data_IF_938237478312
#
_entry.id   IF_938237478312
#
_cell.length_a   1.000
_cell.length_b   1.000
_cell.length_c   1.000
_cell.angle_alpha   90.00
_cell.angle_beta   90.00
_cell.angle_gamma   90.00
#
_symmetry.space_group_name_H-M   'P 1'
#
loop_
_entity.id
_entity.type
_entity.pdbx_description
1 polymer ?
#
# COMPACT_ATOMS: atom_id res chain seq x y z
N UNK A 1 18.82 -1.35 22.64
CA UNK A 1 19.13 -0.04 21.85
C UNK A 1 17.16 -0.23 20.84
N UNK A 2 17.75 0.99 20.33
CA UNK A 2 15.66 1.34 20.32
C UNK A 2 15.41 0.94 18.81
N UNK A 3 14.27 -0.07 18.86
CA UNK A 3 13.50 -0.63 17.61
C UNK A 3 13.25 0.57 16.51
N UNK A 4 14.20 0.68 15.46
CA UNK A 4 14.04 2.08 14.38
C UNK A 4 13.18 1.63 13.69
N UNK A 5 12.03 0.44 13.48
CA UNK A 5 11.48 -0.72 12.85
C UNK A 5 10.34 -0.19 12.88
N UNK A 6 9.62 0.71 13.59
CA UNK A 6 7.72 0.82 13.09
C UNK A 6 7.66 2.68 12.63
N UNK A 7 8.56 3.21 13.37
CA UNK A 7 8.59 4.89 12.90
C UNK A 7 9.15 5.74 11.65
N UNK A 8 10.20 4.71 11.26
CA UNK A 8 10.66 5.55 9.72
C UNK A 8 9.81 5.70 8.00
N UNK A 9 9.16 4.51 8.50
CA UNK A 9 7.71 4.33 7.71
C UNK A 9 6.70 4.42 8.07
N UNK A 10 6.63 5.62 8.69
CA UNK A 10 5.53 5.94 9.03
C UNK A 10 5.49 7.71 8.98
N UNK A 11 5.04 8.46 7.78
CA UNK A 11 5.33 9.91 7.15
C UNK A 11 5.21 9.84 6.22
N UNK A 12 4.22 10.53 5.28
CA UNK A 12 4.09 10.63 4.19
C UNK A 12 4.88 11.86 3.81
N UNK A 13 5.32 12.11 2.32
CA UNK A 13 4.97 11.34 0.91
C UNK A 13 6.32 9.91 1.49
N UNK A 14 6.12 8.99 0.53
CA UNK A 14 7.17 7.74 0.32
C UNK A 14 8.45 8.51 -0.71
N UNK A 15 9.00 8.08 -1.08
CA UNK A 15 10.27 8.01 -1.37
C UNK A 15 11.58 7.06 -1.83
N UNK A 16 12.45 7.17 -2.84
CA UNK A 16 13.21 6.27 -3.09
C UNK A 16 14.11 5.81 -2.62
N UNK A 17 14.41 5.98 -1.09
CA UNK A 17 15.14 5.74 0.02
C UNK A 17 14.09 5.01 0.84
N UNK A 18 13.17 5.47 1.34
CA UNK A 18 12.03 4.76 2.29
C UNK A 18 11.47 3.38 1.59
N UNK A 19 11.39 3.30 -0.02
CA UNK A 19 11.34 2.22 -0.94
C UNK A 19 12.46 1.53 -0.60
N UNK A 20 13.77 1.78 -0.56
CA UNK A 20 14.86 0.72 -0.63
C UNK A 20 14.90 0.19 0.65
N UNK A 21 14.97 1.13 1.56
CA UNK A 21 14.41 0.76 3.41
C UNK A 21 13.67 -0.44 3.13
N UNK A 22 12.81 -0.23 2.64
CA UNK A 22 11.30 -1.06 2.34
C UNK A 22 11.95 -3.08 2.60
N UNK A 23 12.50 -2.85 0.99
CA UNK A 23 12.97 -3.40 0.32
C UNK A 23 14.06 -4.73 1.10
N UNK A 24 14.90 -3.73 1.97
CA UNK A 24 16.58 -4.64 2.26
C UNK A 24 15.86 -4.57 4.03
N UNK A 25 14.98 -3.89 4.80
CA UNK A 25 14.93 -3.96 6.26
C UNK A 25 13.65 -4.77 6.76
N UNK A 26 12.35 -4.61 6.08
CA UNK A 26 11.38 -4.59 6.33
C UNK A 26 11.21 -6.72 6.71
N UNK A 27 10.66 -6.51 8.03
CA UNK A 27 10.84 -8.45 8.32
C UNK A 27 10.08 -9.24 7.09
N UNK A 28 9.65 -10.54 7.09
CA UNK A 28 8.43 -10.90 6.22
C UNK A 28 7.31 -10.89 6.82
N UNK A 29 6.79 -10.23 5.64
CA UNK A 29 4.89 -10.03 5.62
C UNK A 29 4.69 -9.02 6.74
N UNK A 30 5.71 -8.24 6.66
CA UNK A 30 5.88 -6.32 7.08
C UNK A 30 4.92 -5.98 6.14
N UNK A 31 3.58 -4.80 6.86
CA UNK A 31 2.95 -4.08 6.59
C UNK A 31 3.89 -2.95 6.26
N UNK A 32 3.32 -2.39 4.85
CA UNK A 32 3.57 -1.27 4.07
C UNK A 32 2.13 -0.23 3.92
N UNK A 33 2.41 1.02 4.80
CA UNK A 33 0.95 1.75 5.10
C UNK A 33 1.09 2.51 3.66
N UNK A 34 -0.39 2.79 2.99
CA UNK A 34 -0.65 4.02 2.46
C UNK A 34 -1.75 4.42 2.65
N UNK A 35 -1.78 6.15 2.50
CA UNK A 35 -2.75 6.44 2.89
C UNK A 35 -3.47 7.44 2.10
N UNK A 36 -4.71 6.84 1.63
CA UNK A 36 -5.76 8.55 0.54
C UNK A 36 -5.59 9.28 1.23
N UNK A 37 -5.18 10.35 0.17
CA UNK A 37 -5.32 12.09 0.47
C UNK A 37 -4.10 12.44 1.25
N UNK A 38 -3.24 11.63 1.68
CA UNK A 38 -1.88 11.97 2.19
C UNK A 38 -0.76 11.00 0.93
N UNK A 39 -0.85 10.33 0.83
CA UNK A 39 0.26 9.73 -0.65
C UNK A 39 -0.32 10.18 -2.14
N UNK A 40 0.46 10.10 -2.74
CA UNK A 40 0.17 10.18 -4.22
C UNK A 40 -0.45 8.97 -5.22
N UNK A 41 -1.32 8.94 -5.98
CA UNK A 41 -1.37 7.82 -6.85
C UNK A 41 -0.02 7.08 -7.36
N UNK A 42 0.99 7.99 -7.58
CA UNK A 42 2.62 7.45 -8.40
C UNK A 42 3.24 6.94 -7.05
N UNK A 43 3.06 7.65 -6.12
CA UNK A 43 3.72 6.11 -4.71
C UNK A 43 3.08 4.97 -4.72
N UNK A 44 1.81 4.84 -5.28
CA UNK A 44 0.99 3.55 -5.02
C UNK A 44 1.75 2.91 -6.29
N UNK A 45 1.93 3.32 -7.68
CA UNK A 45 2.50 2.72 -8.60
C UNK A 45 3.72 2.18 -8.56
N UNK A 46 4.67 3.21 -8.02
CA UNK A 46 6.04 3.13 -7.37
C UNK A 46 6.08 1.76 -6.81
N UNK A 47 5.25 1.82 -5.21
CA UNK A 47 5.54 1.02 -4.31
C UNK A 47 5.26 -0.86 -4.89
N UNK A 48 4.36 -0.41 -5.96
CA UNK A 48 4.04 -1.61 -7.01
C UNK A 48 5.33 -1.98 -7.38
N UNK A 49 5.70 -1.72 -8.39
CA UNK A 49 6.92 -1.50 -9.18
C UNK A 49 8.07 -1.72 -8.57
N UNK A 50 8.81 -1.06 -7.32
CA UNK A 50 10.20 -1.01 -6.45
C UNK A 50 10.09 -1.83 -5.63
N UNK A 51 8.78 -2.13 -4.67
CA UNK A 51 8.61 -2.34 -3.41
C UNK A 51 8.05 -4.12 -3.66
N UNK A 52 6.89 -4.21 -3.79
CA UNK A 52 6.19 -5.58 -3.93
C UNK A 52 6.67 -6.68 -5.17
N UNK A 53 7.08 -5.92 -6.36
CA UNK A 53 8.11 -6.18 -7.14
C UNK A 53 9.32 -7.06 -6.33
N UNK A 54 10.18 -6.56 -5.22
CA UNK A 54 11.33 -7.45 -5.32
C UNK A 54 10.89 -8.19 -3.96
N UNK A 55 9.45 -7.65 -3.35
CA UNK A 55 9.41 -8.39 -2.16
C UNK A 55 7.03 -8.54 -1.76
N UNK A 56 7.29 -9.35 -2.66
CA UNK A 56 6.26 -9.78 -2.63
C UNK A 56 4.95 -10.78 -1.67
N UNK A 57 5.90 -10.78 -0.35
CA UNK A 57 5.72 -11.11 1.06
C UNK A 57 5.23 -9.88 1.80
N UNK A 58 5.44 -8.91 1.26
CA UNK A 58 5.07 -7.93 1.99
C UNK A 58 3.26 -7.73 2.03
N UNK A 59 2.58 -6.75 2.87
CA UNK A 59 1.31 -6.41 2.95
C UNK A 59 1.05 -4.96 2.77
N UNK A 60 0.42 -4.94 1.55
CA UNK A 60 -0.12 -3.48 1.34
C UNK A 60 -1.36 -3.35 2.45
N UNK A 61 -1.08 -2.53 3.05
CA UNK A 61 -2.13 -2.04 3.78
C UNK A 61 -3.10 -0.32 3.40
N UNK A 62 -3.84 -0.13 2.93
CA UNK A 62 -4.51 1.46 2.70
C UNK A 62 -5.17 1.55 3.81
N UNK A 63 -5.24 3.20 4.36
CA UNK A 63 -5.77 3.41 4.83
C UNK A 63 -6.60 5.04 4.08
N UNK A 64 -7.31 5.52 4.79
CA UNK A 64 -7.77 7.02 4.50
C UNK A 64 -8.06 7.65 5.39
N UNK A 65 -7.50 8.74 5.14
CA UNK A 65 -7.15 9.92 6.20
C UNK A 65 -7.93 10.45 6.58
N UNK A 66 -9.06 10.55 5.90
CA UNK A 66 -10.85 10.55 6.97
C UNK A 66 -11.32 9.22 6.91
N UNK A 67 -11.34 9.24 8.54
CA UNK A 67 -12.24 8.18 8.97
C UNK A 67 -13.38 7.66 8.47
N UNK A 68 -14.17 9.05 7.66
CA UNK A 68 -15.63 8.33 7.19
C UNK A 68 -15.40 8.69 5.81
N UNK A 69 -14.11 8.23 5.30
CA UNK A 69 -13.73 8.75 3.46
C UNK A 69 -13.87 7.23 2.80
N UNK A 70 -14.83 7.48 1.81
CA UNK A 70 -14.91 6.46 0.77
C UNK A 70 -14.03 6.53 -0.09
N UNK A 71 -13.03 5.04 -0.80
CA UNK A 71 -12.23 5.17 -1.63
C UNK A 71 -13.06 5.96 -3.28
N UNK A 72 -12.50 6.66 -3.61
CA UNK A 72 -12.77 6.99 -5.11
C UNK A 72 -12.59 5.59 -6.08
N UNK A 73 -13.67 5.21 -6.69
CA UNK A 73 -14.09 4.28 -8.31
C UNK A 73 -12.66 4.74 -9.11
N UNK A 74 -12.39 5.78 -9.39
CA UNK A 74 -10.85 5.45 -9.87
C UNK A 74 -9.64 4.98 -8.54
N UNK A 75 -10.07 5.29 -7.55
CA UNK A 75 -8.79 4.90 -7.01
C UNK A 75 -8.74 3.31 -7.31
N UNK A 76 -9.92 2.51 -6.51
CA UNK A 76 -10.19 1.50 -6.79
C UNK A 76 -9.57 0.66 -7.73
N UNK A 77 -9.63 1.61 -9.01
CA UNK A 77 -9.24 0.85 -10.55
C UNK A 77 -8.20 0.98 -10.53
N UNK A 78 -7.43 1.61 -9.63
CA UNK A 78 -5.95 1.71 -9.82
C UNK A 78 -5.32 0.73 -8.90
N UNK A 79 -5.60 0.28 -7.97
CA UNK A 79 -5.88 -0.56 -6.93
C UNK A 79 -5.82 -1.96 -7.14
N UNK A 80 -7.12 -1.97 -8.25
CA UNK A 80 -6.94 -3.47 -9.23
C UNK A 80 -6.22 -3.84 -10.09
N UNK A 81 -5.67 -2.70 -10.62
CA UNK A 81 -4.31 -2.95 -11.28
C UNK A 81 -2.82 -3.20 -11.30
N UNK A 82 -2.66 -3.15 -9.73
CA UNK A 82 -1.24 -3.87 -8.62
C UNK A 82 -1.26 -5.10 -9.52
N UNK A 83 0.41 -5.19 -9.75
CA UNK A 83 0.55 -6.55 -9.99
C UNK A 83 1.66 -7.49 -9.29
N UNK A 84 1.83 -6.88 -8.49
CA UNK A 84 3.15 -7.31 -7.32
C UNK A 84 2.55 -7.82 -6.07
N UNK A 85 1.27 -7.23 -5.84
CA UNK A 85 0.63 -7.01 -4.26
C UNK A 85 0.10 -8.25 -4.43
N UNK A 86 0.72 -9.96 -3.51
CA UNK A 86 0.29 -10.66 -3.25
C UNK A 86 -0.94 -10.79 -1.88
N UNK A 87 -0.19 -9.70 -0.95
CA UNK A 87 -1.73 -9.26 -0.03
C UNK A 87 -2.09 -7.68 0.08
N UNK A 88 -3.17 -7.72 0.40
CA UNK A 88 -4.20 -6.35 0.59
C UNK A 88 -5.01 -6.44 1.92
N UNK A 89 -4.80 -5.53 2.39
CA UNK A 89 -5.28 -4.97 3.82
C UNK A 89 -6.41 -3.70 3.28
N UNK A 90 -7.47 -3.32 3.09
CA UNK A 90 -8.18 -2.52 2.96
C UNK A 90 -8.95 -2.22 4.53
N UNK A 91 -8.72 -0.80 4.66
CA UNK A 91 -9.73 -0.17 5.77
C UNK A 91 -10.94 0.10 5.11
N UNK A 92 -12.05 -0.30 5.80
CA UNK A 92 -13.60 0.41 5.00
C UNK A 92 -14.49 0.76 6.54
N UNK A 93 -14.61 2.32 6.34
CA UNK A 93 -15.10 2.70 7.25
C UNK A 93 -16.48 2.59 7.06
N UNK A 94 -17.15 2.30 5.53
CA UNK A 94 -18.22 2.30 4.79
C UNK A 94 -18.47 1.33 4.13
N UNK A 95 -19.55 0.63 3.66
CA UNK A 95 -20.47 0.07 2.34
C UNK A 95 -19.39 0.26 1.13
N UNK A 96 -18.97 -0.18 0.37
CA UNK A 96 -18.11 0.03 -0.56
C UNK A 96 -18.32 -1.30 -1.55
N UNK A 97 -18.36 -0.91 -3.14
CA UNK A 97 -18.36 -1.91 -3.84
C UNK A 97 -17.14 -1.96 -4.03
N UNK A 98 -16.55 -3.68 -3.66
CA UNK A 98 -15.25 -4.15 -4.15
C UNK A 98 -15.11 -4.62 -5.62
N UNK A 99 -16.38 -4.99 -5.92
CA UNK A 99 -16.66 -5.63 -7.32
C UNK A 99 -15.44 -5.54 -8.02
N UNK A 100 -14.65 -4.36 -8.61
CA UNK A 100 -13.49 -4.03 -9.12
C UNK A 100 -12.55 -4.44 -8.51
N UNK A 101 -11.84 -5.05 -7.56
CA UNK A 101 -11.17 -5.91 -6.93
C UNK A 101 -11.13 -7.02 -7.72
N UNK A 102 -12.28 -8.21 -8.17
CA UNK A 102 -11.83 -8.92 -8.62
C UNK A 102 -11.04 -9.29 -9.86
N UNK A 103 -10.93 -8.21 -10.75
CA UNK A 103 -9.93 -7.72 -11.64
C UNK A 103 -8.23 -8.02 -11.49
N UNK A 104 -8.08 -7.87 -9.91
CA UNK A 104 -7.05 -7.95 -9.64
C UNK A 104 -6.20 -10.00 -9.69
N UNK A 105 -5.60 -10.18 -10.75
CA UNK A 105 -4.53 -11.21 -11.27
C UNK A 105 -3.29 -11.60 -9.66
N UNK A 106 -4.10 -12.55 -9.50
CA UNK A 106 -2.52 -13.58 -8.49
C UNK A 106 -1.73 -13.92 -9.75
N UNK A 107 -0.41 -13.35 -9.60
CA UNK A 107 0.36 -13.97 -9.75
C UNK A 107 1.09 -15.08 -9.01
#
# INVERSE_FOLDING_TARGET
MSELWHASIQGAPWNAEKMHQAVHLLRRRATVHFRVGADTHEDLAELDAKVFFARPDLILHISHMDPKGVYSSGFMGRLAQLKHVSALQLDLSQAQDLTILGAMEQL
#
